data_IF_034853300502
#
_entry.id   IF_034853300502
#
_cell.length_a   1.000
_cell.length_b   1.000
_cell.length_c   1.000
_cell.angle_alpha   90.00
_cell.angle_beta   90.00
_cell.angle_gamma   90.00
#
_symmetry.space_group_name_H-M   'P 1'
#
loop_
_entity.id
_entity.type
_entity.pdbx_description
1 polymer ?
#
# COMPACT_ATOMS: atom_id res chain seq x y z
N UNK A 1 13.10 27.23 3.09
CA UNK A 1 12.19 25.67 3.69
C UNK A 1 12.95 24.49 3.32
N UNK A 2 14.13 24.68 2.59
CA UNK A 2 14.89 23.44 1.92
C UNK A 2 15.56 22.70 3.34
N UNK A 3 16.25 23.30 4.28
CA UNK A 3 16.75 22.62 5.57
C UNK A 3 15.72 21.40 5.86
N UNK A 4 14.64 21.84 6.15
CA UNK A 4 13.81 20.31 6.43
C UNK A 4 13.70 19.52 5.66
N UNK A 5 14.00 19.53 4.03
CA UNK A 5 13.50 18.69 3.04
C UNK A 5 15.17 18.11 2.71
N UNK A 6 16.37 19.03 3.17
CA UNK A 6 17.82 18.37 2.74
C UNK A 6 18.22 17.79 3.59
N UNK A 7 17.45 17.75 4.84
CA UNK A 7 17.69 17.04 6.53
C UNK A 7 16.61 15.33 6.06
N UNK A 8 15.57 15.27 5.70
CA UNK A 8 15.13 14.20 4.88
C UNK A 8 15.95 13.81 3.76
N UNK A 9 16.15 14.17 3.05
CA UNK A 9 16.87 13.92 2.05
C UNK A 9 18.65 13.16 2.20
N UNK A 10 19.08 13.72 2.97
CA UNK A 10 20.35 12.96 4.17
C UNK A 10 20.32 11.85 4.51
N UNK A 11 19.06 11.39 5.47
CA UNK A 11 18.47 10.10 5.95
C UNK A 11 18.71 9.36 5.18
N UNK A 12 18.02 9.36 3.71
CA UNK A 12 17.90 8.71 2.81
C UNK A 12 19.29 8.10 1.79
N UNK A 13 19.90 8.88 2.04
CA UNK A 13 21.80 8.33 1.25
C UNK A 13 22.85 7.57 2.01
N UNK A 14 22.34 7.47 3.68
CA UNK A 14 23.30 6.58 4.44
C UNK A 14 22.83 5.10 4.43
N UNK A 15 22.48 4.53 3.66
CA UNK A 15 22.21 3.04 3.83
C UNK A 15 22.76 2.05 3.40
N UNK A 16 23.36 1.46 3.86
CA UNK A 16 24.62 0.04 2.68
C UNK A 16 23.49 -0.86 2.33
N UNK A 17 23.42 -1.17 0.37
CA UNK A 17 23.08 -2.22 0.70
C UNK A 17 23.32 -3.62 0.96
N UNK A 18 22.33 -4.16 1.28
CA UNK A 18 22.72 -5.51 1.79
C UNK A 18 22.12 -6.94 0.99
N UNK A 19 22.83 -7.23 0.26
CA UNK A 19 22.30 -8.10 -1.39
C UNK A 19 21.86 -9.84 -0.54
N UNK A 20 21.26 -9.61 -1.61
CA UNK A 20 20.53 -11.48 -1.84
C UNK A 20 20.67 -12.92 -1.07
N UNK A 21 19.74 -13.18 -0.78
CA UNK A 21 19.97 -14.92 -1.36
C UNK A 21 18.41 -15.54 -0.78
N UNK A 22 17.62 -16.08 -2.06
CA UNK A 22 16.40 -16.77 -2.17
C UNK A 22 16.50 -18.26 -1.57
N UNK A 23 15.27 -18.53 -1.52
CA UNK A 23 15.08 -19.93 -1.95
C UNK A 23 13.71 -20.62 -1.91
N UNK A 24 12.92 -21.13 -2.92
CA UNK A 24 11.82 -21.32 -2.89
C UNK A 24 11.40 -22.94 -2.39
N UNK A 25 9.62 -22.61 -2.00
CA UNK A 25 9.05 -23.74 -2.65
C UNK A 25 7.61 -23.79 -1.62
N UNK A 26 6.88 -23.33 -2.17
CA UNK A 26 4.90 -23.81 -2.12
C UNK A 26 4.98 -24.91 -1.85
N UNK A 27 4.06 -26.16 -1.56
CA UNK A 27 2.44 -26.02 -1.71
C UNK A 27 1.11 -26.28 -0.96
N UNK A 28 0.27 -25.65 -1.01
CA UNK A 28 -0.76 -26.07 -0.44
C UNK A 28 -1.43 -26.06 0.84
N UNK A 29 -2.72 -26.07 1.16
CA UNK A 29 -3.79 -26.19 0.72
C UNK A 29 -4.79 -26.06 1.84
N UNK A 30 -6.25 -25.32 1.78
CA UNK A 30 -7.04 -25.57 2.28
C UNK A 30 -6.82 -24.32 3.60
N UNK A 31 -8.18 -24.45 4.42
CA UNK A 31 -9.63 -23.60 4.33
C UNK A 31 -10.18 -23.44 5.43
N UNK A 32 -11.42 -23.05 5.47
CA UNK A 32 -12.33 -21.86 6.48
C UNK A 32 -11.81 -21.67 7.66
N UNK A 33 -12.91 -20.38 7.67
CA UNK A 33 -13.26 -19.32 8.85
C UNK A 33 -13.72 -20.51 10.35
N UNK A 34 -13.21 -20.03 11.41
CA UNK A 34 -13.74 -19.48 12.74
C UNK A 34 -12.99 -19.68 13.63
N UNK A 35 -13.27 -18.07 14.10
CA UNK A 35 -13.36 -17.50 15.87
C UNK A 35 -12.59 -18.68 16.72
N UNK A 36 -12.16 -17.59 17.94
CA UNK A 36 -11.19 -17.65 18.96
C UNK A 36 -11.76 -19.07 19.72
N UNK A 37 -11.12 -19.06 20.78
CA UNK A 37 -9.98 -19.21 21.40
C UNK A 37 -8.98 -20.38 22.00
N UNK A 38 -7.42 -20.20 22.50
CA UNK A 38 -6.92 -20.61 23.28
C UNK A 38 -6.22 -22.10 23.52
N UNK A 39 -5.24 -22.55 23.74
CA UNK A 39 -4.01 -23.37 24.00
C UNK A 39 -3.64 -24.63 23.46
N UNK A 40 -2.69 -24.18 22.17
CA UNK A 40 -1.34 -25.15 22.81
C UNK A 40 -0.31 -24.96 21.29
N UNK A 41 1.03 -24.54 21.80
CA UNK A 41 2.13 -24.45 20.87
C UNK A 41 2.37 -25.51 20.01
N UNK A 42 2.99 -25.36 19.12
CA UNK A 42 4.40 -26.05 18.72
C UNK A 42 5.15 -24.96 18.57
N UNK A 43 6.61 -25.26 18.64
CA UNK A 43 7.53 -24.38 18.23
C UNK A 43 8.33 -24.14 17.20
N UNK A 44 8.68 -23.06 16.65
CA UNK A 44 9.26 -22.13 15.45
C UNK A 44 10.31 -20.96 16.78
N UNK A 45 11.29 -21.31 16.46
CA UNK A 45 12.48 -20.65 16.89
C UNK A 45 12.59 -19.34 16.19
N UNK A 46 11.62 -18.20 17.35
CA UNK A 46 11.78 -16.70 17.32
C UNK A 46 12.82 -16.71 17.67
N UNK A 47 13.98 -15.72 17.37
CA UNK A 47 14.83 -15.04 17.80
C UNK A 47 14.04 -13.69 18.48
N UNK A 48 14.75 -14.65 19.76
CA UNK A 48 13.89 -13.79 21.39
C UNK A 48 15.00 -12.02 21.03
N UNK A 49 14.30 -11.49 20.89
CA UNK A 49 14.49 -9.81 21.25
C UNK A 49 14.04 -9.96 22.80
N UNK A 50 15.19 -9.71 23.47
CA UNK A 50 15.11 -9.71 25.16
C UNK A 50 13.66 -9.25 25.15
N UNK A 51 12.81 -9.02 26.18
CA UNK A 51 11.54 -8.45 26.87
C UNK A 51 12.24 -7.13 27.67
N UNK A 52 12.41 -5.76 27.37
CA UNK A 52 12.24 -4.78 28.12
C UNK A 52 13.05 -3.50 28.09
N UNK A 53 13.51 -3.45 26.66
CA UNK A 53 14.18 -2.01 26.67
C UNK A 53 12.91 -1.20 25.71
N UNK A 54 12.03 -0.50 26.72
CA UNK A 54 11.14 0.31 26.12
C UNK A 54 12.00 1.43 25.34
N UNK A 55 11.69 0.93 23.88
CA UNK A 55 12.41 2.03 22.81
C UNK A 55 12.82 3.52 23.57
N UNK A 56 14.02 4.10 23.26
CA UNK A 56 14.65 5.14 24.23
C UNK A 56 13.85 6.54 23.28
N UNK A 57 13.43 7.24 23.95
CA UNK A 57 12.99 8.52 23.41
C UNK A 57 13.30 8.65 21.83
N UNK A 58 14.60 8.82 21.64
CA UNK A 58 15.25 9.10 20.25
C UNK A 58 15.07 7.45 19.40
N UNK A 59 14.98 6.62 19.61
CA UNK A 59 14.08 5.59 18.97
C UNK A 59 12.91 5.43 18.70
N UNK A 60 12.12 5.87 19.95
CA UNK A 60 11.14 6.42 19.27
C UNK A 60 10.28 7.84 18.31
N UNK A 61 11.07 8.22 18.56
CA UNK A 61 11.02 9.42 17.51
C UNK A 61 11.81 9.19 16.21
N UNK A 62 12.75 8.72 16.45
CA UNK A 62 13.30 7.89 14.77
C UNK A 62 12.05 6.75 14.07
N UNK A 63 11.27 5.75 15.06
CA UNK A 63 10.24 4.98 14.55
C UNK A 63 9.28 5.60 14.35
N UNK A 64 8.93 6.63 14.68
CA UNK A 64 7.54 7.68 14.54
C UNK A 64 7.70 8.51 12.97
N UNK A 65 8.89 8.92 12.56
CA UNK A 65 9.52 9.38 11.38
C UNK A 65 9.60 8.35 10.40
N UNK A 66 10.23 7.43 10.60
CA UNK A 66 10.20 6.09 9.25
C UNK A 66 8.46 5.73 9.38
N UNK A 67 7.76 5.82 10.13
CA UNK A 67 6.63 4.45 10.19
C UNK A 67 5.68 5.98 8.98
N UNK A 68 5.43 6.95 9.84
CA UNK A 68 4.98 8.45 8.94
C UNK A 68 5.23 8.57 7.47
N UNK A 69 6.86 8.72 7.17
CA UNK A 69 7.17 8.38 5.84
C UNK A 69 7.08 7.11 5.01
N UNK A 70 6.71 6.18 5.65
CA UNK A 70 6.16 5.24 4.87
C UNK A 70 4.63 4.85 4.47
N UNK A 71 4.05 5.78 6.00
CA UNK A 71 3.03 6.13 5.55
C UNK A 71 2.46 7.10 3.96
N UNK A 72 3.16 8.08 3.91
CA UNK A 72 3.11 9.09 3.17
C UNK A 72 3.42 8.55 2.06
N UNK A 73 4.38 7.58 1.55
CA UNK A 73 5.10 7.12 0.18
C UNK A 73 3.92 6.40 -0.11
N UNK A 74 3.10 5.33 0.62
CA UNK A 74 1.87 5.06 0.39
C UNK A 74 0.95 5.33 0.11
N UNK A 75 0.50 6.54 0.31
CA UNK A 75 -0.74 7.02 -0.12
C UNK A 75 -0.01 7.71 -1.61
N UNK A 76 1.03 8.47 -1.49
CA UNK A 76 1.39 8.52 -3.18
C UNK A 76 1.33 8.02 -4.19
N UNK A 77 1.84 6.56 -3.48
CA UNK A 77 1.91 5.17 -4.43
C UNK A 77 0.19 5.10 -5.15
N UNK A 78 -0.67 5.49 -4.02
CA UNK A 78 -2.10 5.14 -4.47
C UNK A 78 -2.43 6.02 -5.13
N UNK A 79 -2.04 7.34 -5.34
CA UNK A 79 -2.39 8.62 -6.43
C UNK A 79 -1.39 8.38 -7.42
N UNK A 80 -0.45 7.86 -7.59
CA UNK A 80 0.18 7.41 -8.85
C UNK A 80 -0.82 6.48 -9.52
N UNK A 81 -0.87 4.89 -8.75
CA UNK A 81 -1.78 4.36 -9.56
C UNK A 81 -3.40 4.87 -9.88
N UNK A 82 -4.01 5.40 -9.37
CA UNK A 82 -5.11 6.35 -9.81
C UNK A 82 -5.27 7.45 -11.27
N UNK A 83 -3.58 8.16 -11.04
CA UNK A 83 -3.31 8.53 -12.58
C UNK A 83 -3.35 7.64 -13.39
N UNK A 84 -2.74 6.35 -13.31
CA UNK A 84 -2.83 5.56 -14.74
C UNK A 84 -3.99 4.69 -15.07
N UNK A 85 -5.06 4.89 -14.53
CA UNK A 85 -5.83 3.47 -14.47
C UNK A 85 -7.19 4.87 -15.09
N UNK A 86 -7.21 6.12 -14.61
CA UNK A 86 -8.77 7.15 -15.39
C UNK A 86 -7.91 7.69 -16.40
N UNK A 87 -8.57 7.56 -17.47
CA UNK A 87 -8.15 8.18 -18.96
C UNK A 87 -8.55 9.79 -19.31
N UNK A 88 -8.97 9.74 -18.06
CA UNK A 88 -9.02 11.80 -18.15
C UNK A 88 -7.89 12.37 -17.27
N UNK A 89 -6.92 11.34 -16.52
CA UNK A 89 -5.61 12.11 -15.42
C UNK A 89 -4.68 12.16 -16.42
N UNK A 90 -3.83 12.95 -16.21
CA UNK A 90 -2.45 13.13 -17.14
C UNK A 90 -1.06 13.15 -16.07
N UNK A 91 -0.23 12.67 -16.36
CA UNK A 91 0.88 12.33 -15.77
C UNK A 91 1.55 12.82 -14.89
N UNK A 92 0.60 14.46 -15.03
CA UNK A 92 1.35 15.71 -14.61
C UNK A 92 0.51 16.21 -13.66
N UNK A 93 -0.53 15.45 -13.60
CA UNK A 93 -1.73 15.41 -12.51
C UNK A 93 -1.52 15.61 -10.84
N UNK A 94 -0.89 16.92 -10.17
CA UNK A 94 -0.51 16.73 -8.59
C UNK A 94 -1.71 17.30 -8.20
N UNK A 95 -2.65 17.63 -7.94
CA UNK A 95 -3.74 18.18 -7.21
C UNK A 95 -4.35 16.86 -6.82
N UNK A 96 -4.74 16.41 -5.22
CA UNK A 96 -5.03 15.13 -4.96
C UNK A 96 -6.40 15.17 -4.97
N UNK A 97 -7.38 16.81 -4.68
CA UNK A 97 -8.60 16.70 -4.61
C UNK A 97 -9.61 16.61 -6.05
N UNK A 98 -8.54 16.91 -7.30
CA UNK A 98 -8.66 16.97 -8.66
C UNK A 98 -8.67 15.39 -9.11
N UNK A 99 -7.33 14.43 -8.57
CA UNK A 99 -7.31 13.09 -8.72
C UNK A 99 -8.41 12.44 -8.03
N UNK A 100 -8.89 12.47 -7.10
CA UNK A 100 -10.28 12.01 -6.85
C UNK A 100 -11.53 12.70 -7.13
N UNK A 101 -11.79 13.64 -7.44
CA UNK A 101 -13.11 14.20 -8.97
C UNK A 101 -12.84 13.42 -9.70
N UNK A 102 -11.92 13.37 -10.84
CA UNK A 102 -11.74 12.25 -11.93
C UNK A 102 -12.48 11.43 -11.80
N UNK A 103 -11.16 10.82 -10.63
CA UNK A 103 -11.79 8.82 -10.33
C UNK A 103 -13.15 9.33 -10.39
N UNK A 104 -13.79 9.55 -9.69
CA UNK A 104 -15.76 9.76 -9.36
C UNK A 104 -16.00 9.81 -10.32
N UNK A 105 -15.65 10.48 -11.42
CA UNK A 105 -16.54 10.73 -12.95
C UNK A 105 -16.06 9.30 -13.51
N UNK A 106 -14.97 9.07 -13.48
CA UNK A 106 -14.44 7.89 -14.33
C UNK A 106 -15.60 6.99 -13.91
N UNK A 107 -15.79 5.91 -12.16
CA UNK A 107 -16.46 5.35 -11.89
C UNK A 107 -18.27 5.53 -12.93
N UNK A 108 -17.96 6.95 -12.43
CA UNK A 108 -19.69 6.86 -13.05
C UNK A 108 -20.07 6.69 -14.69
N UNK A 109 -18.89 6.77 -15.15
CA UNK A 109 -19.39 6.64 -16.72
C UNK A 109 -18.55 5.26 -16.95
N UNK A 110 -18.08 4.29 -16.13
CA UNK A 110 -17.82 2.96 -16.43
C UNK A 110 -19.33 2.18 -16.14
N UNK A 111 -20.25 2.52 -14.95
CA UNK A 111 -21.33 1.97 -14.29
C UNK A 111 -22.41 2.74 -15.95
N UNK A 112 -22.26 3.67 -16.25
CA UNK A 112 -23.29 4.16 -17.76
C UNK A 112 -23.09 3.21 -18.65
N UNK A 113 -21.69 2.85 -19.03
CA UNK A 113 -21.08 2.13 -19.89
C UNK A 113 -21.68 0.64 -19.92
N UNK A 114 -21.36 0.24 -18.72
CA UNK A 114 -22.28 -1.30 -18.61
C UNK A 114 -23.85 -1.14 -18.34
N UNK A 115 -24.31 -0.51 -18.02
CA UNK A 115 -25.42 -0.42 -18.35
C UNK A 115 -26.39 -0.35 -19.93
N UNK A 116 -25.38 0.57 -20.70
CA UNK A 116 -25.67 0.38 -22.12
C UNK A 116 -25.16 -0.92 -22.93
N UNK A 117 -24.41 -1.45 -22.56
CA UNK A 117 -23.51 -2.46 -22.80
C UNK A 117 -24.79 -3.85 -22.85
N UNK A 118 -25.03 -3.68 -21.58
CA UNK A 118 -25.95 -4.79 -21.30
C UNK A 118 -27.29 -4.69 -21.79
N UNK A 119 -27.74 -3.78 -21.96
CA UNK A 119 -29.27 -3.23 -22.67
C UNK A 119 -28.74 -4.18 -24.03
N UNK A 120 -27.72 -3.40 -24.92
CA UNK A 120 -27.39 -4.43 -26.31
C UNK A 120 -27.60 -5.62 -26.14
N UNK A 121 -26.62 -6.51 -25.04
CA UNK A 121 -26.88 -7.73 -25.17
C UNK A 121 -28.30 -8.16 -25.33
N UNK A 122 -29.19 -7.51 -24.43
CA UNK A 122 -30.41 -8.43 -24.09
C UNK A 122 -31.43 -8.12 -25.02
N UNK A 123 -30.99 -6.75 -26.21
CA UNK A 123 -32.03 -6.27 -27.42
C UNK A 123 -31.52 -7.19 -28.43
N UNK A 124 -29.95 -7.73 -28.75
CA UNK A 124 -29.45 -8.52 -29.94
C UNK A 124 -29.68 -10.43 -29.37
N UNK A 125 -30.20 -10.45 -28.17
CA UNK A 125 -31.04 -11.97 -28.01
C UNK A 125 -32.21 -12.27 -27.78
N UNK A 126 -32.47 -11.13 -28.94
CA UNK A 126 -34.03 -11.52 -29.30
C UNK A 126 -34.17 -11.13 -30.64
#
# INVERSE_FOLDING_TARGET
MDHYQQQLDACHAEMPAAAAAGKEAAPGAAGSTTITPATTKPRVSRVTKKKGELLTEDEKKANHIASEQKRRQNIRTGYDQLIQIVPTLTPSQRSEALILQKTVEYIKYLLMEREILEGQLKDSSH
#
